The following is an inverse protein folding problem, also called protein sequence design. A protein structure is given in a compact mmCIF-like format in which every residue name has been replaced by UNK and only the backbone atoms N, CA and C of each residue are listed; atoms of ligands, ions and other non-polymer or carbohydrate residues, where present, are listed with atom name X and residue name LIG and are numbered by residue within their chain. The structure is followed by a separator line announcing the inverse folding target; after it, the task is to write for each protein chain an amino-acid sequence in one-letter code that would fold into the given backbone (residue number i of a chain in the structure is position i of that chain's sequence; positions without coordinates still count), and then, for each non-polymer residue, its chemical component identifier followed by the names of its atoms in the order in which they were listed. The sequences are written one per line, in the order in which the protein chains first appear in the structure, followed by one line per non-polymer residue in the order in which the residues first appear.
data_IF_240119763384
#
_entry.id   IF_240119763384
#
_cell.length_a   1.000
_cell.length_b   1.000
_cell.length_c   1.000
_cell.angle_alpha   90.00
_cell.angle_beta   90.00
_cell.angle_gamma   90.00
#
_symmetry.space_group_name_H-M   'P 1'
#
loop_
_entity.id
_entity.type
_entity.pdbx_description
1 polymer ?
#
# COMPACT_ATOMS: atom_id res chain seq x y z
N UNK A 1 6.95 -30.34 49.80
CA UNK A 1 6.70 -31.78 50.11
C UNK A 1 5.00 -31.45 49.39
N UNK A 2 4.35 -32.35 47.95
CA UNK A 2 4.70 -33.65 47.49
C UNK A 2 4.72 -33.92 46.03
N UNK A 3 5.10 -34.37 45.52
CA UNK A 3 5.87 -35.27 43.90
C UNK A 3 4.43 -35.15 43.18
N UNK A 4 4.25 -34.79 42.16
CA UNK A 4 3.49 -35.34 40.64
C UNK A 4 4.31 -36.34 39.92
N UNK A 5 4.31 -37.69 40.41
CA UNK A 5 4.57 -38.79 39.40
C UNK A 5 4.09 -38.95 37.85
N UNK A 6 5.01 -39.68 36.93
CA UNK A 6 4.25 -39.50 35.75
C UNK A 6 4.13 -41.18 35.21
N UNK A 7 3.24 -41.70 34.71
CA UNK A 7 2.48 -43.05 34.24
C UNK A 7 3.26 -43.23 33.05
N UNK A 8 3.61 -44.52 33.25
CA UNK A 8 4.16 -45.18 32.09
C UNK A 8 3.98 -45.61 30.75
N UNK A 9 4.24 -45.37 29.62
CA UNK A 9 3.50 -46.10 27.94
C UNK A 9 3.64 -47.57 27.89
N UNK A 10 2.69 -48.00 26.92
CA UNK A 10 2.98 -49.36 27.10
C UNK A 10 3.28 -49.63 25.22
N UNK A 11 4.06 -50.77 24.97
CA UNK A 11 4.53 -51.03 23.96
C UNK A 11 3.58 -51.59 22.92
N UNK A 12 3.61 -51.49 21.46
CA UNK A 12 3.09 -52.72 20.02
C UNK A 12 3.79 -52.94 19.94
N UNK A 13 3.92 -54.28 19.28
CA UNK A 13 4.57 -55.72 18.87
C UNK A 13 4.50 -55.66 17.70
N UNK A 14 6.10 -56.55 17.31
CA UNK A 14 6.31 -56.49 16.08
C UNK A 14 5.36 -57.54 15.31
N UNK A 15 5.42 -57.77 14.16
CA UNK A 15 5.16 -58.66 13.09
C UNK A 15 5.64 -59.52 12.20
N UNK A 16 6.32 -60.63 12.44
CA UNK A 16 6.92 -61.09 11.70
C UNK A 16 6.32 -61.67 10.08
N UNK A 17 6.63 -61.46 9.28
CA UNK A 17 6.48 -62.56 7.75
C UNK A 17 6.76 -63.14 6.84
N UNK A 18 5.89 -64.38 7.07
CA UNK A 18 6.41 -65.86 6.41
C UNK A 18 6.62 -65.49 4.93
N UNK A 19 7.88 -66.27 4.24
CA UNK A 19 7.74 -66.06 3.24
C UNK A 19 7.04 -67.32 2.62
N UNK A 20 6.52 -67.77 1.77
CA UNK A 20 5.97 -69.06 0.76
C UNK A 20 5.98 -68.35 -0.57
N UNK A 21 6.66 -69.89 -1.53
CA UNK A 21 6.71 -69.54 -2.91
C UNK A 21 5.49 -69.90 -3.89
N UNK A 22 5.42 -69.28 -4.86
CA UNK A 22 4.63 -70.49 -5.63
C UNK A 22 5.25 -69.93 -7.22
N UNK A 23 5.99 -70.86 -8.09
CA UNK A 23 6.20 -69.87 -9.26
C UNK A 23 5.34 -70.34 -10.36
N UNK A 24 3.71 -69.75 -10.08
CA UNK A 24 2.80 -70.18 -11.00
C UNK A 24 2.04 -68.99 -11.77
N UNK A 25 2.54 -67.96 -11.49
CA UNK A 25 2.22 -66.14 -11.42
C UNK A 25 2.86 -65.41 -12.88
N UNK A 26 3.73 -66.13 -13.15
CA UNK A 26 4.48 -65.14 -14.51
C UNK A 26 3.84 -65.08 -16.18
N UNK A 27 3.06 -65.87 -16.32
CA UNK A 27 2.54 -66.74 -17.99
C UNK A 27 1.09 -65.70 -17.97
N UNK A 28 0.38 -65.53 -16.96
CA UNK A 28 -0.84 -64.56 -16.92
C UNK A 28 -1.03 -62.92 -17.16
N UNK A 29 0.11 -62.79 -16.31
CA UNK A 29 0.62 -61.39 -16.70
C UNK A 29 1.32 -60.68 -18.30
N UNK A 30 1.99 -61.24 -18.70
CA UNK A 30 2.20 -61.28 -20.05
C UNK A 30 1.31 -61.14 -21.38
N UNK A 31 -0.10 -62.08 -21.07
CA UNK A 31 -0.71 -62.22 -21.83
C UNK A 31 -2.03 -60.92 -21.83
N UNK A 32 -2.08 -60.25 -20.35
CA UNK A 32 -2.75 -59.27 -20.48
C UNK A 32 -1.96 -57.92 -20.84
N UNK A 33 -0.69 -57.89 -21.17
CA UNK A 33 0.08 -56.53 -21.53
C UNK A 33 0.33 -56.31 -23.05
N UNK A 34 -0.02 -57.75 -23.70
CA UNK A 34 -0.16 -57.66 -25.07
C UNK A 34 -1.31 -57.05 -25.72
N UNK A 35 -2.18 -57.42 -25.19
CA UNK A 35 -3.56 -56.91 -25.42
C UNK A 35 -4.05 -55.48 -25.38
N UNK A 36 -3.46 -54.71 -24.24
CA UNK A 36 -3.25 -53.41 -24.41
C UNK A 36 -2.65 -52.59 -25.24
N UNK A 37 -1.27 -53.18 -25.93
CA UNK A 37 -0.55 -52.49 -26.28
C UNK A 37 -1.04 -52.68 -28.03
N UNK A 38 -1.69 -54.01 -28.21
CA UNK A 38 -2.56 -53.77 -29.87
C UNK A 38 -3.85 -53.06 -29.59
N UNK A 39 -5.00 -53.17 -28.23
CA UNK A 39 -5.35 -52.48 -28.54
C UNK A 39 -5.61 -50.62 -28.92
N UNK A 40 -3.94 -49.88 -28.15
CA UNK A 40 -3.58 -48.39 -28.10
C UNK A 40 -3.21 -48.43 -29.82
N UNK A 41 -2.18 -49.39 -30.12
CA UNK A 41 -1.78 -49.21 -31.60
C UNK A 41 -3.20 -49.37 -32.42
N UNK A 42 -3.92 -50.14 -32.44
CA UNK A 42 -5.38 -49.65 -33.20
C UNK A 42 -6.21 -48.61 -33.51
N UNK A 43 -6.34 -47.83 -32.00
CA UNK A 43 -7.07 -46.44 -31.90
C UNK A 43 -5.98 -45.87 -32.52
N UNK A 44 -4.42 -45.60 -32.58
CA UNK A 44 -3.89 -44.55 -33.09
C UNK A 44 -4.06 -44.51 -34.50
N UNK A 45 -3.57 -45.84 -34.92
CA UNK A 45 -3.81 -46.12 -36.49
C UNK A 45 -5.77 -45.70 -37.31
N UNK A 46 -6.15 -45.19 -36.65
CA UNK A 46 -7.66 -45.22 -36.75
C UNK A 46 -7.77 -43.30 -36.49
N UNK A 47 -7.01 -42.43 -35.89
CA UNK A 47 -6.89 -41.63 -35.37
C UNK A 47 -6.02 -40.84 -36.58
N UNK A 48 -5.04 -41.06 -37.36
CA UNK A 48 -4.38 -40.76 -38.14
C UNK A 48 -4.88 -40.73 -39.65
N UNK A 49 -6.03 -41.15 -40.01
CA UNK A 49 -6.89 -41.45 -41.13
C UNK A 49 -7.81 -40.33 -40.92
N UNK A 50 -7.80 -39.02 -40.60
CA UNK A 50 -8.53 -38.32 -40.34
C UNK A 50 -8.38 -36.84 -39.79
N UNK A 51 -6.74 -36.59 -40.75
CA UNK A 51 -6.63 -35.46 -40.62
C UNK A 51 -6.72 -34.66 -42.10
N UNK A 52 -7.37 -33.60 -42.39
CA UNK A 52 -7.50 -33.13 -43.33
C UNK A 52 -6.34 -32.94 -44.46
N UNK A 53 -6.04 -33.06 -45.67
CA UNK A 53 -4.88 -32.70 -46.55
C UNK A 53 -4.77 -31.16 -46.31
N UNK A 54 -3.36 -30.70 -46.11
CA UNK A 54 -2.84 -29.21 -46.58
C UNK A 54 -2.69 -29.39 -48.12
N UNK A 55 -3.55 -28.65 -48.82
CA UNK A 55 -3.15 -28.05 -49.91
C UNK A 55 -1.75 -26.93 -50.20
N UNK A 56 -0.67 -27.23 -50.93
CA UNK A 56 0.31 -26.65 -51.30
C UNK A 56 -0.50 -25.47 -52.41
N UNK A 57 -0.24 -23.79 -52.33
CA UNK A 57 -0.67 -23.15 -53.44
C UNK A 57 0.30 -22.01 -53.65
N UNK A 58 1.34 -21.70 -54.69
CA UNK A 58 1.74 -20.92 -55.24
C UNK A 58 2.03 -19.30 -54.42
N UNK A 59 3.19 -18.66 -54.30
CA UNK A 59 2.85 -17.45 -54.06
C UNK A 59 2.36 -16.79 -54.98
N UNK A 60 1.62 -15.25 -54.03
CA UNK A 60 0.86 -14.28 -54.76
C UNK A 60 0.34 -13.41 -53.89
N UNK A 61 0.84 -12.10 -54.48
CA UNK A 61 0.61 -10.67 -53.28
C UNK A 61 0.19 -11.17 -51.83
N UNK A 62 1.14 -9.98 -51.55
CA UNK A 62 1.55 -9.11 -50.15
C UNK A 62 0.11 -9.05 -49.41
N UNK A 63 -0.52 -9.83 -48.59
CA UNK A 63 -1.76 -9.45 -47.88
C UNK A 63 -1.38 -7.98 -46.96
N UNK A 64 -2.53 -6.67 -47.22
CA UNK A 64 -2.25 -5.85 -46.11
C UNK A 64 -2.43 -6.58 -44.78
N UNK A 65 -1.77 -5.66 -43.71
CA UNK A 65 -2.19 -6.38 -42.74
C UNK A 65 -3.49 -5.88 -42.28
N UNK A 66 -4.83 -6.32 -41.78
CA UNK A 66 -5.42 -5.89 -41.03
C UNK A 66 -5.31 -5.35 -39.91
N UNK A 67 -6.09 -4.58 -39.88
CA UNK A 67 -5.35 -3.06 -38.71
C UNK A 67 -6.47 -4.47 -37.42
N UNK A 68 -5.43 -4.24 -36.29
CA UNK A 68 -5.70 -4.92 -35.18
C UNK A 68 -6.50 -4.16 -34.26
N UNK A 69 -8.24 -3.66 -35.04
CA UNK A 69 -9.07 -3.40 -34.86
C UNK A 69 -9.96 -4.21 -33.38
N UNK A 70 -8.99 -4.14 -32.07
CA UNK A 70 -10.12 -4.71 -31.26
C UNK A 70 -8.68 -5.47 -29.87
N UNK A 71 -7.67 -4.74 -29.44
CA UNK A 71 -7.40 -4.82 -28.07
C UNK A 71 -8.68 -4.61 -27.55
N UNK A 72 -8.77 -5.34 -25.87
CA UNK A 72 -9.99 -4.73 -25.64
C UNK A 72 -8.79 -3.68 -24.49
N UNK A 73 -9.58 -2.84 -25.06
CA UNK A 73 -9.29 -1.71 -24.58
C UNK A 73 -9.32 -1.48 -22.81
N UNK A 74 -7.89 -2.20 -21.93
CA UNK A 74 -7.94 -1.85 -20.75
C UNK A 74 -7.92 -0.98 -20.15
N UNK A 75 -8.62 -0.89 -18.84
CA UNK A 75 -9.20 0.23 -18.22
C UNK A 75 -7.67 1.51 -18.05
N UNK A 76 -7.69 2.68 -18.58
CA UNK A 76 -6.83 3.32 -18.51
C UNK A 76 -6.91 4.70 -17.66
N UNK A 77 -6.10 5.25 -16.68
CA UNK A 77 -6.22 5.97 -15.97
C UNK A 77 -6.69 7.29 -17.21
N UNK A 78 -7.06 8.64 -17.04
CA UNK A 78 -6.97 10.08 -17.51
C UNK A 78 -5.21 10.14 -18.16
N UNK A 79 -4.98 11.06 -18.47
CA UNK A 79 -3.35 11.34 -18.90
C UNK A 79 -3.16 12.20 -17.81
N UNK A 80 -1.76 11.91 -17.53
CA UNK A 80 -1.02 12.82 -16.01
C UNK A 80 -1.23 14.17 -15.63
N UNK A 81 -0.98 15.03 -17.09
CA UNK A 81 -1.03 16.29 -17.24
C UNK A 81 -2.12 17.02 -16.99
N UNK A 82 -3.06 16.49 -18.05
CA UNK A 82 -4.65 16.78 -17.93
C UNK A 82 -5.32 16.50 -16.55
N UNK A 83 -5.02 15.50 -15.80
CA UNK A 83 -5.55 14.83 -14.51
C UNK A 83 -4.46 15.91 -13.67
N UNK A 84 -4.17 16.31 -13.57
CA UNK A 84 -3.18 16.99 -12.47
C UNK A 84 -3.63 18.89 -12.50
N UNK A 85 -3.91 19.00 -14.06
CA UNK A 85 -4.68 20.61 -13.89
C UNK A 85 -5.54 21.04 -14.02
N UNK A 86 -6.63 19.74 -13.59
CA UNK A 86 -8.21 20.05 -12.49
C UNK A 86 -7.46 20.71 -11.16
N UNK A 87 -6.41 20.48 -10.35
CA UNK A 87 -5.98 20.51 -8.98
C UNK A 87 -5.62 22.17 -9.04
N UNK A 88 -6.15 22.68 -7.82
CA UNK A 88 -5.95 24.49 -7.43
C UNK A 88 -4.41 24.51 -6.62
N UNK A 89 -4.38 23.17 -6.08
CA UNK A 89 -3.29 23.65 -4.81
C UNK A 89 -4.69 24.30 -3.70
N UNK A 90 -3.85 23.70 -2.07
CA UNK A 90 -4.02 24.04 -1.62
C UNK A 90 -3.74 25.97 -0.92
N UNK A 91 -3.06 26.56 -1.69
CA UNK A 91 -2.72 27.94 -1.30
C UNK A 91 -4.11 28.78 -1.44
N UNK A 92 -4.52 28.15 -2.78
CA UNK A 92 -5.93 28.91 -3.81
C UNK A 92 -6.86 28.89 -2.74
N UNK A 93 -6.97 27.75 -1.36
CA UNK A 93 -8.32 27.70 -0.81
C UNK A 93 -7.97 28.50 0.37
N UNK A 94 -7.17 29.66 0.51
CA UNK A 94 -6.55 30.09 1.99
C UNK A 94 -7.90 31.32 1.82
N UNK A 95 -7.65 32.30 0.63
CA UNK A 95 -8.43 33.56 0.79
C UNK A 95 -10.20 33.23 1.11
N UNK A 96 -10.46 32.40 0.90
CA UNK A 96 -12.18 32.07 1.01
C UNK A 96 -11.88 31.17 2.48
N UNK A 97 -11.32 30.35 2.71
CA UNK A 97 -11.35 29.39 4.00
C UNK A 97 -10.39 29.50 4.79
N UNK A 98 -10.00 30.89 5.46
CA UNK A 98 -8.61 31.09 6.02
C UNK A 98 -8.72 30.02 7.39
N UNK A 99 -10.12 30.36 7.80
CA UNK A 99 -10.08 29.31 9.48
C UNK A 99 -9.85 27.55 9.23
N UNK A 100 -10.12 27.20 8.14
CA UNK A 100 -9.70 25.90 7.87
C UNK A 100 -8.23 25.53 7.59
N UNK A 101 -8.24 26.46 6.56
CA UNK A 101 -6.41 26.43 5.89
C UNK A 101 -5.23 26.74 7.14
N UNK A 102 -5.73 27.54 8.33
CA UNK A 102 -4.97 28.12 9.17
C UNK A 102 -5.23 26.36 10.23
N UNK A 103 -6.09 26.01 10.23
CA UNK A 103 -6.08 24.86 11.19
C UNK A 103 -5.32 23.62 10.46
N UNK A 104 -5.40 23.57 9.26
CA UNK A 104 -5.00 22.55 8.35
C UNK A 104 -3.12 22.70 8.58
N UNK A 105 -2.95 23.98 8.60
CA UNK A 105 -1.29 24.09 8.16
C UNK A 105 -0.89 23.41 9.38
N UNK A 106 0.25 23.07 9.53
CA UNK A 106 1.23 22.38 10.32
C UNK A 106 0.04 21.40 11.48
N UNK A 107 -0.75 20.75 10.74
CA UNK A 107 -1.46 19.42 11.26
C UNK A 107 -0.25 17.59 10.44
N UNK A 108 -0.94 16.90 10.96
CA UNK A 108 0.15 16.04 10.35
C UNK A 108 -0.53 15.52 9.19
N UNK A 109 -2.09 16.40 8.59
CA UNK A 109 -1.97 15.70 7.18
C UNK A 109 -1.46 16.26 6.51
N UNK A 110 -0.81 18.00 6.62
CA UNK A 110 -0.32 18.79 6.41
C UNK A 110 1.10 18.48 5.76
N UNK A 111 1.75 17.93 7.51
CA UNK A 111 2.93 17.33 7.15
C UNK A 111 3.08 15.95 6.98
N UNK A 112 2.03 15.13 6.49
CA UNK A 112 2.09 13.79 6.16
C UNK A 112 3.53 13.60 5.13
N UNK A 113 3.70 14.24 3.75
CA UNK A 113 5.23 14.21 3.62
C UNK A 113 5.93 16.00 3.09
N UNK A 114 6.98 15.88 3.72
CA UNK A 114 7.46 16.93 2.92
C UNK A 114 9.48 17.24 2.73
N UNK A 115 9.47 18.26 2.05
CA UNK A 115 11.23 18.67 1.96
C UNK A 115 11.63 18.44 3.14
N UNK A 116 12.70 18.39 3.50
CA UNK A 116 13.71 18.45 4.69
C UNK A 116 14.08 20.04 5.01
N UNK A 117 13.15 20.56 6.15
CA UNK A 117 12.94 21.78 6.93
C UNK A 117 14.37 21.81 7.75
N UNK A 118 15.55 23.16 7.90
CA UNK A 118 16.77 22.70 8.58
C UNK A 118 15.94 23.68 10.12
N UNK A 119 14.67 24.22 9.95
CA UNK A 119 13.96 24.62 11.38
C UNK A 119 13.41 23.18 12.26
N UNK A 120 13.14 22.26 11.51
CA UNK A 120 12.60 21.10 11.88
C UNK A 120 13.37 20.13 12.31
N UNK A 121 14.42 19.46 11.31
CA UNK A 121 15.20 18.72 11.28
C UNK A 121 16.70 18.81 11.85
N UNK A 122 17.13 19.95 11.79
CA UNK A 122 18.70 20.09 12.46
C UNK A 122 18.92 19.69 13.34
N UNK A 123 18.31 19.25 14.37
CA UNK A 123 18.43 19.35 15.84
C UNK A 123 18.86 17.84 15.61
N UNK A 124 17.63 17.11 14.86
CA UNK A 124 18.19 15.10 14.85
C UNK A 124 19.41 15.35 14.28
N UNK A 125 19.99 15.92 13.59
CA UNK A 125 21.27 15.54 12.87
C UNK A 125 22.07 16.34 13.07
N UNK A 126 22.47 17.44 13.79
CA UNK A 126 23.53 18.23 14.10
C UNK A 126 23.46 18.63 15.57
N UNK A 127 24.56 17.84 16.91
CA UNK A 127 25.86 17.21 15.95
C UNK A 127 25.71 15.95 15.31
N UNK A 128 26.72 15.40 14.97
CA UNK A 128 26.87 14.10 14.58
C UNK A 128 26.36 13.10 15.28
N UNK A 129 25.13 12.44 15.52
CA UNK A 129 25.24 10.93 16.48
C UNK A 129 25.20 9.72 15.62
N UNK A 130 25.69 8.51 16.66
CA UNK A 130 25.54 7.21 16.17
C UNK A 130 24.08 6.87 17.08
N UNK A 131 23.60 6.32 16.07
CA UNK A 131 22.67 4.79 16.71
C UNK A 131 23.05 3.47 16.33
N UNK A 132 22.84 2.63 17.46
CA UNK A 132 23.25 1.24 17.39
C UNK A 132 22.52 0.48 17.62
N UNK A 133 22.35 -0.52 16.70
CA UNK A 133 21.48 -1.49 16.22
C UNK A 133 21.97 -2.81 16.53
N UNK A 134 21.18 -4.29 17.03
CA UNK A 134 22.10 -5.10 16.81
C UNK A 134 22.64 -5.62 16.21
N UNK A 135 22.99 -5.85 14.92
CA UNK A 135 23.66 -5.60 13.59
C UNK A 135 24.50 -4.74 12.74
N UNK A 136 23.61 -3.14 13.27
CA UNK A 136 24.43 -2.32 12.46
C UNK A 136 24.40 -1.18 13.09
N UNK A 137 25.41 -0.18 12.74
CA UNK A 137 25.71 1.28 13.47
C UNK A 137 25.60 1.77 12.51
N UNK A 138 24.47 2.85 12.48
CA UNK A 138 24.15 3.99 12.19
C UNK A 138 24.91 5.11 12.24
N UNK A 139 25.47 6.27 11.27
CA UNK A 139 25.31 7.87 11.55
C UNK A 139 24.54 8.77 10.84
N UNK A 140 24.33 9.56 11.54
CA UNK A 140 23.38 10.67 11.29
C UNK A 140 24.04 12.00 11.28
N UNK A 141 24.32 12.65 10.47
CA UNK A 141 24.79 14.05 10.32
C UNK A 141 24.18 14.74 9.28
N UNK A 142 24.57 16.26 9.93
CA UNK A 142 24.53 17.45 8.73
C UNK A 142 26.02 17.84 7.71
N UNK A 143 25.82 17.53 6.73
CA UNK A 143 27.37 17.63 5.56
C UNK A 143 26.51 19.03 4.97
N UNK A 144 26.92 20.55 5.15
CA UNK A 144 26.88 21.43 4.53
C UNK A 144 25.18 21.91 5.34
N UNK A 145 24.49 22.32 4.11
CA UNK A 145 22.66 21.92 4.11
C UNK A 145 21.89 20.82 3.91
N UNK A 146 22.86 20.06 3.83
CA UNK A 146 22.04 18.49 3.60
C UNK A 146 22.01 17.46 4.76
N UNK A 147 20.68 16.82 4.62
CA UNK A 147 21.10 16.10 6.17
C UNK A 147 21.56 14.47 5.39
N UNK A 148 22.03 13.65 6.10
CA UNK A 148 22.84 12.11 5.74
C UNK A 148 22.96 11.38 6.83
N UNK A 149 22.25 10.05 6.63
CA UNK A 149 22.29 8.82 7.10
C UNK A 149 22.98 7.82 6.54
N UNK A 150 24.23 7.35 7.44
CA UNK A 150 24.74 6.53 6.75
C UNK A 150 24.69 5.05 7.41
N UNK A 151 24.06 4.34 6.47
CA UNK A 151 23.76 2.99 6.91
C UNK A 151 23.67 2.07 6.16
N UNK A 152 23.57 0.50 6.57
CA UNK A 152 23.86 -0.29 5.81
C UNK A 152 23.29 -0.40 4.37
N UNK A 153 24.23 -0.27 3.19
CA UNK A 153 22.76 -0.45 2.06
C UNK A 153 22.59 -1.93 1.64
N UNK A 154 22.60 -2.21 0.15
CA UNK A 154 21.82 -3.10 -0.53
C UNK A 154 22.96 -3.86 -0.69
N UNK A 155 24.33 -3.15 -0.85
CA UNK A 155 26.18 -3.93 -0.80
C UNK A 155 25.78 -4.70 0.34
N UNK A 156 25.38 -4.33 1.25
CA UNK A 156 25.52 -4.90 2.76
C UNK A 156 26.87 -4.45 3.19
N UNK A 157 27.04 -2.98 2.78
CA UNK A 157 28.19 -2.66 3.12
C UNK A 157 27.47 -0.66 3.81
N UNK A 158 28.04 0.12 4.56
CA UNK A 158 28.11 1.07 4.79
C UNK A 158 28.45 2.08 3.80
N UNK A 159 27.36 2.67 3.82
CA UNK A 159 26.95 4.03 1.96
C UNK A 159 26.45 5.19 3.24
N UNK A 160 26.49 5.77 2.84
CA UNK A 160 25.68 7.82 2.78
C UNK A 160 24.36 7.65 2.08
N UNK A 161 23.81 8.09 2.50
CA UNK A 161 22.02 8.44 2.05
C UNK A 161 22.02 9.90 2.14
N UNK A 162 22.06 11.13 0.96
CA UNK A 162 20.97 12.02 1.54
C UNK A 162 19.81 11.65 1.38
N UNK A 163 19.16 12.77 2.74
CA UNK A 163 17.52 12.54 3.00
C UNK A 163 17.07 13.31 1.91
N UNK A 164 16.14 12.60 1.09
CA UNK A 164 15.21 13.79 -0.01
C UNK A 164 13.79 14.51 0.25
N UNK A 165 13.58 13.46 1.52
CA UNK A 165 12.02 14.11 2.32
C UNK A 165 12.22 13.60 3.51
N UNK A 166 11.29 14.11 4.28
CA UNK A 166 10.84 13.46 5.67
C UNK A 166 9.23 13.01 5.56
N UNK A 167 8.57 11.98 6.06
CA UNK A 167 7.38 11.24 6.17
C UNK A 167 6.88 11.25 7.74
N UNK A 168 5.68 11.44 7.64
CA UNK A 168 5.16 11.84 9.19
C UNK A 168 5.63 13.25 9.87
N UNK A 169 5.23 13.20 11.31
CA UNK A 169 5.74 14.20 12.17
C UNK A 169 5.79 13.96 13.81
N UNK A 170 4.47 13.74 13.91
CA UNK A 170 4.48 13.23 15.65
C UNK A 170 3.59 11.44 15.51
N UNK A 171 3.85 10.96 16.34
CA UNK A 171 5.49 10.46 16.88
C UNK A 171 6.85 10.31 16.11
N UNK A 172 6.54 9.80 14.83
CA UNK A 172 7.76 9.71 14.54
C UNK A 172 7.97 10.77 13.19
N UNK A 173 8.96 11.02 12.93
CA UNK A 173 9.94 11.46 11.19
C UNK A 173 10.31 10.24 10.54
N UNK A 174 9.96 9.71 9.76
CA UNK A 174 10.53 8.91 8.70
C UNK A 174 11.29 9.72 7.37
N UNK A 175 13.03 9.12 7.36
CA UNK A 175 13.46 9.81 6.29
C UNK A 175 13.46 9.05 5.15
N UNK A 176 12.96 9.65 3.54
CA UNK A 176 13.21 9.17 2.51
C UNK A 176 14.21 9.48 1.79
N UNK A 177 15.11 8.48 1.30
CA UNK A 177 16.31 8.64 0.43
C UNK A 177 16.09 8.39 -1.13
N UNK A 178 17.12 8.35 -2.24
CA UNK A 178 17.02 7.98 -3.47
C UNK A 178 17.52 7.08 -3.48
N UNK A 179 16.86 5.89 -4.29
CA UNK A 179 17.59 4.39 -4.78
C UNK A 179 17.73 4.80 -6.56
N UNK A 180 18.11 3.45 -7.19
CA UNK A 180 18.07 3.58 -8.32
C UNK A 180 16.45 2.98 -9.08
N UNK A 181 16.46 3.45 -10.01
CA UNK A 181 15.30 3.03 -10.95
C UNK A 181 14.20 3.83 -10.20
N UNK A 182 14.52 5.33 -9.87
CA UNK A 182 12.68 6.31 -9.30
C UNK A 182 12.52 5.85 -7.74
N UNK A 183 13.10 4.80 -7.06
CA UNK A 183 12.72 4.07 -6.05
C UNK A 183 12.89 5.55 -4.83
N UNK A 184 12.10 5.48 -4.21
CA UNK A 184 12.18 5.85 -2.72
C UNK A 184 12.07 5.07 -1.66
N UNK A 185 13.34 5.09 -0.84
CA UNK A 185 13.28 3.84 0.28
C UNK A 185 13.19 5.01 1.61
N UNK A 186 12.04 4.26 2.27
CA UNK A 186 12.09 4.61 3.98
C UNK A 186 13.63 4.02 4.69
N UNK A 187 13.95 4.75 5.03
CA UNK A 187 15.02 4.50 6.11
C UNK A 187 14.53 3.70 7.78
N UNK A 188 14.87 2.63 8.21
CA UNK A 188 14.64 1.98 9.23
C UNK A 188 14.63 2.49 10.41
N UNK A 189 15.72 3.57 10.47
CA UNK A 189 16.40 4.58 11.47
C UNK A 189 15.19 6.32 11.31
N UNK A 190 14.34 6.28 12.29
CA UNK A 190 13.70 7.13 12.31
C UNK A 190 14.02 7.89 13.96
N UNK A 191 13.42 8.78 13.88
CA UNK A 191 13.34 9.95 14.84
C UNK A 191 12.24 10.50 15.30
N UNK A 192 11.84 10.32 16.70
CA UNK A 192 10.98 10.89 17.86
C UNK A 192 11.75 12.29 18.12
N UNK A 193 10.47 13.44 17.14
CA UNK A 193 10.95 14.78 17.59
C UNK A 193 10.03 15.40 18.92
N UNK A 194 9.64 14.37 19.97
CA UNK A 194 9.37 14.89 20.90
C UNK A 194 10.20 14.71 22.14
N UNK A 195 10.94 13.24 22.09
CA UNK A 195 12.04 12.48 22.86
C UNK A 195 13.42 13.02 22.52
N UNK A 196 13.63 14.15 21.11
CA UNK A 196 14.44 14.01 20.48
C UNK A 196 15.36 12.63 20.88
N UNK A 197 14.83 11.44 20.14
CA UNK A 197 15.46 9.75 19.89
C UNK A 197 15.82 9.71 18.78
N UNK A 198 16.53 8.86 18.48
CA UNK A 198 16.83 8.35 17.17
C UNK A 198 16.37 6.24 17.68
N UNK A 199 15.45 5.81 16.75
CA UNK A 199 15.17 4.27 17.24
C UNK A 199 14.90 3.50 15.80
N UNK A 200 14.78 2.26 15.23
CA UNK A 200 14.55 1.43 14.44
C UNK A 200 13.04 1.30 14.56
N UNK A 201 12.10 1.40 13.41
CA UNK A 201 10.79 0.92 13.12
C UNK A 201 10.00 -0.20 13.52
N UNK A 202 11.33 -1.58 13.65
CA UNK A 202 11.01 -2.56 13.69
C UNK A 202 11.54 -2.98 14.89
N UNK A 203 12.20 -1.68 15.96
CA UNK A 203 12.60 -2.38 17.14
C UNK A 203 13.56 -2.92 17.37
N UNK A 204 14.00 -4.48 18.33
CA UNK A 204 15.22 -5.33 17.90
C UNK A 204 15.11 -5.96 16.82
N UNK A 205 14.32 -5.63 15.82
CA UNK A 205 14.34 -7.56 14.65
C UNK A 205 15.59 -6.89 13.74
N UNK A 206 16.45 -7.82 13.35
CA UNK A 206 17.46 -7.67 12.44
C UNK A 206 17.47 -8.22 11.14
N UNK A 207 16.67 -6.96 10.43
CA UNK A 207 16.14 -7.40 9.05
C UNK A 207 17.60 -7.50 8.46
N UNK A 208 17.96 -8.04 7.14
CA UNK A 208 19.01 -8.38 6.53
C UNK A 208 18.91 -8.07 5.02
N UNK A 209 19.77 -7.26 4.17
CA UNK A 209 19.76 -6.80 2.53
C UNK A 209 19.44 -7.71 1.75
N UNK A 210 18.32 -7.54 1.22
CA UNK A 210 17.88 -9.09 0.38
C UNK A 210 16.41 -9.16 0.99
N UNK A 211 15.96 -9.14 2.37
CA UNK A 211 14.52 -9.89 2.69
C UNK A 211 13.84 -8.20 2.65
N UNK A 212 12.30 -8.27 2.56
CA UNK A 212 11.35 -7.98 2.26
C UNK A 212 11.04 -6.82 2.83
N UNK A 213 11.45 -6.97 4.62
CA UNK A 213 10.90 -5.99 5.20
C UNK A 213 12.42 -5.32 5.47
N UNK A 214 13.87 -5.57 5.11
CA UNK A 214 14.62 -4.36 5.15
C UNK A 214 14.41 -3.33 4.44
N UNK A 215 14.81 -2.26 4.78
CA UNK A 215 14.79 -0.22 4.32
C UNK A 215 15.06 -0.46 3.10
N UNK A 216 15.82 -1.25 2.63
CA UNK A 216 16.35 -1.79 0.89
C UNK A 216 15.53 -2.50 0.10
N UNK A 217 14.53 -3.17 0.87
CA UNK A 217 13.57 -4.04 0.28
C UNK A 217 12.35 -3.21 -0.32
N UNK A 218 11.46 -4.23 -0.94
CA UNK A 218 10.03 -4.18 -0.84
C UNK A 218 8.83 -3.43 -0.05
N UNK A 219 9.15 -3.61 1.09
CA UNK A 219 8.33 -3.51 2.08
C UNK A 219 8.48 -2.24 2.52
N UNK A 220 9.40 -1.71 2.23
CA UNK A 220 9.88 -0.43 2.72
C UNK A 220 9.74 0.69 2.01
N UNK A 221 9.41 0.51 0.83
CA UNK A 221 9.34 1.45 -1.08
C UNK A 221 8.49 2.37 -0.80
N UNK A 222 8.86 3.40 -0.41
CA UNK A 222 7.70 4.59 -0.33
C UNK A 222 6.77 5.00 -1.58
N UNK A 223 7.28 4.41 -2.96
CA UNK A 223 6.37 4.82 -4.22
C UNK A 223 4.71 4.24 -4.09
N UNK A 224 5.04 2.32 -3.35
CA UNK A 224 3.92 1.86 -3.21
C UNK A 224 3.34 1.74 -2.02
N UNK A 225 4.28 1.71 -0.31
CA UNK A 225 3.85 1.63 0.62
C UNK A 225 3.26 2.96 1.32
N UNK A 226 3.56 4.00 0.71
CA UNK A 226 3.37 4.99 1.63
C UNK A 226 2.47 6.59 0.65
N UNK A 227 3.09 6.08 -0.56
CA UNK A 227 3.05 7.27 -1.25
C UNK A 227 1.46 8.11 -1.48
N UNK A 228 0.16 6.96 -1.88
CA UNK A 228 -0.68 7.26 -1.95
C UNK A 228 -1.56 7.72 -0.54
N UNK A 229 -1.04 7.42 0.26
CA UNK A 229 -1.66 8.02 1.52
C UNK A 229 -1.24 9.36 1.71
N UNK A 230 0.32 9.63 1.76
CA UNK A 230 0.24 11.01 2.47
C UNK A 230 0.73 11.89 1.32
N UNK A 231 -0.15 11.75 -0.33
CA UNK A 231 0.25 12.71 -0.99
C UNK A 231 -1.34 12.69 -2.14
N UNK A 232 -1.44 13.95 -2.71
CA UNK A 232 -2.60 14.82 -3.23
C UNK A 232 -2.74 13.81 -4.75
N UNK A 233 -3.44 13.36 -4.96
CA UNK A 233 -3.87 13.04 -6.35
C UNK A 233 -2.19 11.74 -6.98
N UNK A 234 -1.84 11.50 -6.20
CA UNK A 234 -0.58 10.69 -6.58
C UNK A 234 -0.97 9.59 -7.95
N UNK A 235 0.06 9.28 -8.61
CA UNK A 235 0.62 8.45 -9.81
C UNK A 235 1.67 8.11 -9.44
N UNK A 236 1.61 6.57 -9.21
CA UNK A 236 3.33 5.33 -9.09
C UNK A 236 4.09 5.85 -10.15
N UNK A 237 2.97 5.52 -11.74
CA UNK A 237 3.86 5.40 -12.81
C UNK A 237 4.78 4.50 -12.88
N UNK A 238 4.36 3.65 -12.79
CA UNK A 238 5.19 2.08 -12.04
C UNK A 238 5.29 1.28 -13.62
N UNK A 239 6.35 1.03 -14.29
CA UNK A 239 6.82 0.25 -15.25
C UNK A 239 7.31 -1.03 -14.85
N UNK A 240 6.53 -2.06 -15.31
CA UNK A 240 6.94 -3.55 -15.03
C UNK A 240 7.97 -4.03 -15.78
N UNK A 241 8.45 -3.83 -16.90
CA UNK A 241 9.70 -4.04 -17.45
C UNK A 241 10.48 -3.79 -17.12
N UNK A 242 10.83 -2.40 -16.53
CA UNK A 242 12.16 -1.98 -16.44
C UNK A 242 12.01 -1.80 -14.83
N UNK A 243 11.18 -2.22 -13.97
CA UNK A 243 10.83 -2.29 -12.61
C UNK A 243 11.71 -0.97 -11.89
N UNK A 244 11.10 -0.19 -12.79
CA UNK A 244 11.07 1.47 -12.23
C UNK A 244 9.50 2.69 -11.74
N UNK A 245 10.16 3.49 -10.71
CA UNK A 245 8.88 3.89 -10.81
C UNK A 245 9.34 5.75 -11.44
N UNK A 246 8.44 6.49 -11.98
CA UNK A 246 8.46 7.83 -12.53
C UNK A 246 7.46 8.46 -11.50
N UNK A 247 7.07 8.51 -10.39
CA UNK A 247 6.12 9.19 -9.00
C UNK A 247 6.19 10.43 -9.08
N UNK A 248 4.64 10.58 -9.58
CA UNK A 248 4.20 12.02 -9.61
C UNK A 248 2.97 12.08 -8.63
N UNK A 249 2.71 13.69 -8.33
CA UNK A 249 1.65 14.16 -7.34
C UNK A 249 1.03 15.46 -7.94
N UNK A 250 -0.38 15.96 -7.67
CA UNK A 250 -0.85 17.17 -7.92
C UNK A 250 0.23 18.36 -6.65
N UNK A 251 -0.10 18.14 -5.70
CA UNK A 251 0.34 18.09 -4.66
C UNK A 251 1.26 17.31 -3.92
N UNK A 252 2.18 17.85 -2.99
CA UNK A 252 3.18 17.08 -1.98
C UNK A 252 2.58 17.22 -0.64
N UNK A 253 2.10 16.17 0.22
CA UNK A 253 0.96 16.24 1.24
C UNK A 253 -0.06 15.67 1.27
N UNK A 254 -1.05 15.58 2.35
CA UNK A 254 -2.47 15.56 2.35
C UNK A 254 -3.05 16.32 2.01
N UNK A 255 -3.59 16.91 1.24
CA UNK A 255 -3.83 18.67 1.11
C UNK A 255 -5.42 18.79 0.74
N UNK A 256 -5.49 19.84 0.94
CA UNK A 256 -7.32 19.94 0.84
C UNK A 256 -7.91 19.26 -0.70
N UNK A 257 -7.37 18.87 -1.82
CA UNK A 257 -7.84 18.71 -2.52
C UNK A 257 -8.22 17.02 -2.85
N UNK A 258 -6.83 16.44 -1.52
CA UNK A 258 -6.80 14.88 -1.27
C UNK A 258 -8.14 14.35 -0.39
N UNK A 259 -8.80 15.55 -0.16
CA UNK A 259 -10.18 14.69 0.48
C UNK A 259 -11.60 15.62 -0.12
N UNK A 260 -11.08 16.74 -0.53
CA UNK A 260 -12.36 17.64 -1.00
C UNK A 260 -12.27 17.49 -3.01
N UNK A 261 -11.52 17.12 -3.54
CA UNK A 261 -11.82 16.36 -5.20
C UNK A 261 -10.68 17.37 -5.77
N UNK A 262 -10.63 17.70 -7.13
CA UNK A 262 -9.89 18.79 -8.24
C UNK A 262 -11.01 19.84 -7.62
N UNK A 263 -10.54 20.88 -7.45
CA UNK A 263 -11.26 22.04 -7.13
C UNK A 263 -10.91 23.51 -8.09
N UNK A 264 -10.28 22.74 -9.13
CA UNK A 264 -9.86 24.40 -9.88
C UNK A 264 -11.00 24.99 -10.57
N UNK A 265 -12.10 24.36 -10.96
CA UNK A 265 -12.66 24.84 -11.73
C UNK A 265 -13.73 25.84 -10.59
N UNK A 266 -14.00 24.58 -9.30
CA UNK A 266 -14.61 25.83 -8.39
C UNK A 266 -13.58 27.50 -7.72
N UNK A 267 -12.66 26.90 -8.22
CA UNK A 267 -11.78 28.42 -7.78
C UNK A 267 -11.71 29.29 -8.71
N UNK A 268 -11.70 28.77 -10.27
CA UNK A 268 -12.15 29.77 -11.24
C UNK A 268 -13.19 30.52 -10.96
N UNK A 269 -14.05 29.24 -10.97
CA UNK A 269 -15.39 30.10 -11.20
C UNK A 269 -15.26 31.35 -9.94
N UNK A 270 -15.38 30.91 -8.42
CA UNK A 270 -15.50 31.92 -7.24
C UNK A 270 -14.31 32.90 -7.84
N UNK A 271 -13.83 32.90 -8.65
CA UNK A 271 -12.37 34.47 -9.12
C UNK A 271 -13.56 34.95 -10.07
N UNK A 272 -14.26 34.17 -10.97
CA UNK A 272 -15.10 34.90 -12.12
C UNK A 272 -16.27 35.55 -11.48
N UNK A 273 -16.95 35.05 -10.54
CA UNK A 273 -18.50 35.35 -9.61
C UNK A 273 -18.19 35.90 -8.55
N UNK A 274 -16.61 36.91 -8.02
CA UNK A 274 -16.49 37.45 -7.12
C UNK A 274 -18.05 37.86 -6.53
N UNK A 275 -17.80 37.75 -4.93
CA UNK A 275 -19.34 38.93 -4.42
C UNK A 275 -20.38 38.00 -5.08
N UNK A 276 -21.16 37.01 -5.51
CA UNK A 276 -22.12 36.66 -5.87
C UNK A 276 -22.42 35.39 -4.34
N UNK A 277 -23.37 35.43 -4.13
CA UNK A 277 -24.07 34.35 -3.60
C UNK A 277 -25.18 33.24 -4.44
N UNK A 278 -24.52 33.28 -5.81
CA UNK A 278 -25.23 32.10 -6.53
C UNK A 278 -24.95 30.85 -5.99
N UNK A 279 -25.66 29.58 -6.08
CA UNK A 279 -24.89 28.36 -5.75
C UNK A 279 -23.64 28.00 -7.01
N UNK A 280 -22.38 27.57 -6.46
CA UNK A 280 -21.60 27.28 -7.64
C UNK A 280 -22.18 26.20 -7.97
N UNK A 281 -22.19 25.98 -9.42
CA UNK A 281 -22.27 24.61 -10.17
C UNK A 281 -21.46 23.93 -10.63
N UNK A 282 -20.19 23.86 -10.45
CA UNK A 282 -18.63 23.12 -10.01
C UNK A 282 -18.80 22.22 -9.24
N UNK A 283 -19.43 22.83 -7.97
CA UNK A 283 -19.60 21.89 -6.56
C UNK A 283 -19.72 20.62 -6.76
N UNK A 284 -19.31 19.43 -6.81
CA UNK A 284 -19.89 18.16 -7.01
C UNK A 284 -20.10 17.87 -5.19
N UNK A 285 -21.37 17.17 -4.80
CA UNK A 285 -21.84 16.92 -3.54
C UNK A 285 -21.83 15.61 -3.22
N UNK A 286 -20.77 15.07 -2.43
CA UNK A 286 -20.80 13.67 -1.82
C UNK A 286 -21.93 13.46 -0.99
N UNK A 287 -21.84 12.57 -0.79
CA UNK A 287 -22.96 11.66 0.09
C UNK A 287 -21.70 11.01 1.50
N UNK A 288 -23.10 10.79 2.15
CA UNK A 288 -22.04 10.17 3.40
C UNK A 288 -21.26 8.64 3.18
N UNK A 289 -21.39 8.10 2.63
CA UNK A 289 -20.22 6.77 2.01
C UNK A 289 -19.20 7.33 1.53
N UNK A 290 -19.09 8.11 0.76
CA UNK A 290 -18.70 9.40 -0.34
C UNK A 290 -17.18 10.04 0.65
N UNK A 291 -17.89 10.56 1.55
CA UNK A 291 -17.25 11.34 2.83
C UNK A 291 -16.14 10.24 3.59
N UNK A 292 -17.29 9.69 3.85
CA UNK A 292 -16.07 7.78 4.39
C UNK A 292 -14.98 7.57 3.63
N UNK A 293 -15.29 7.09 2.25
CA UNK A 293 -14.11 6.83 1.44
C UNK A 293 -12.93 7.95 1.10
N UNK A 294 -13.24 9.23 1.18
CA UNK A 294 -11.87 10.00 1.16
C UNK A 294 -11.21 10.06 2.89
N UNK A 295 -11.62 9.38 3.72
CA UNK A 295 -11.06 8.79 5.08
C UNK A 295 -10.53 7.62 4.72
N UNK A 296 -11.29 7.08 4.31
CA UNK A 296 -10.88 5.49 4.04
C UNK A 296 -10.25 4.60 2.73
N UNK A 297 -9.27 6.13 2.05
CA UNK A 297 -8.51 5.83 1.40
C UNK A 297 -6.84 5.59 1.76
N UNK A 298 -7.24 6.31 3.19
CA UNK A 298 -5.93 6.24 3.70
C UNK A 298 -5.90 5.49 4.82
N UNK A 299 -7.07 5.73 6.30
CA UNK A 299 -7.14 4.82 7.18
C UNK A 299 -8.07 3.72 7.38
N UNK A 300 -7.51 3.04 6.30
CA UNK A 300 -7.68 1.24 5.91
C UNK A 300 -6.53 0.42 5.95
N UNK A 301 -6.70 -0.71 6.33
CA UNK A 301 -5.72 -1.63 5.57
C UNK A 301 -6.51 -2.15 4.41
N UNK A 302 -5.43 -2.13 3.83
CA UNK A 302 -6.19 -2.52 1.85
C UNK A 302 -5.37 -2.49 0.97
N UNK A 303 -5.59 -2.97 -0.23
CA UNK A 303 -4.73 -3.37 -1.77
C UNK A 303 -5.67 -2.30 -2.75
N UNK A 304 -4.67 -1.43 -3.20
CA UNK A 304 -4.84 -0.61 -4.10
C UNK A 304 -5.45 -1.06 -5.42
N UNK A 305 -6.33 -1.57 -6.48
CA UNK A 305 -6.51 -1.61 -7.59
C UNK A 305 -6.59 -0.70 -8.71
N UNK A 306 -7.08 0.53 -8.96
CA UNK A 306 -6.65 1.22 -9.66
C UNK A 306 -5.40 2.40 -9.91
N UNK A 307 -5.25 2.49 -8.47
CA UNK A 307 -3.98 3.89 -8.48
C UNK A 307 -4.77 5.23 -8.63
N UNK A 308 -6.33 5.25 -8.44
CA UNK A 308 -6.98 6.82 -9.39
C UNK A 308 -8.31 6.69 -8.51
N UNK A 309 -8.00 6.65 -7.50
CA UNK A 309 -9.51 6.74 -6.77
C UNK A 309 -9.22 8.47 -6.59
N UNK A 310 -10.65 9.10 -6.93
CA UNK A 310 -10.66 10.86 -6.52
C UNK A 310 -12.22 10.53 -5.47
N UNK A 311 -11.94 12.01 -4.73
CA UNK A 311 -12.92 11.88 -3.44
C UNK A 311 -13.93 12.14 -4.83
N UNK A 312 -15.08 11.39 -3.75
CA UNK A 312 -16.96 11.21 -4.67
C UNK A 312 -16.86 10.23 -5.36
N UNK A 313 -15.70 9.25 -5.23
CA UNK A 313 -16.32 7.49 -5.63
C UNK A 313 -16.25 6.83 -4.36
N UNK A 314 -16.90 5.39 -5.00
CA UNK A 314 -17.45 4.74 -4.34
C UNK A 314 -15.88 3.85 -3.81
N UNK A 315 -15.61 3.68 -2.84
CA UNK A 315 -14.18 2.96 -2.25
C UNK A 315 -14.11 1.93 -2.84
N UNK A 316 -14.64 0.92 -2.30
CA UNK A 316 -14.40 -0.24 -2.99
C UNK A 316 -14.63 -0.53 -4.47
N UNK A 317 -14.83 0.47 -5.29
CA UNK A 317 -14.53 0.58 -6.73
C UNK A 317 -13.11 0.49 -7.06
N UNK A 318 -12.44 1.13 -5.64
CA UNK A 318 -10.69 1.33 -6.24
C UNK A 318 -10.12 0.56 -4.90
N UNK A 319 -10.39 -0.18 -4.23
CA UNK A 319 -9.89 -0.90 -2.98
C UNK A 319 -10.10 -1.97 -2.55
N UNK A 320 -9.43 -3.22 -2.74
CA UNK A 320 -9.60 -4.66 -2.19
C UNK A 320 -9.77 -4.51 -0.64
N UNK A 321 -10.55 -4.33 0.30
CA UNK A 321 -10.73 -3.59 1.54
C UNK A 321 -10.30 -5.36 2.38
N UNK A 322 -9.41 -5.09 3.56
CA UNK A 322 -9.36 -6.10 4.64
C UNK A 322 -10.20 -5.75 5.42
N UNK A 323 -10.92 -7.38 5.84
CA UNK A 323 -12.02 -7.49 6.75
C UNK A 323 -11.20 -8.28 7.99
N UNK A 324 -12.26 -8.31 8.75
CA UNK A 324 -11.44 -9.61 9.99
C UNK A 324 -12.13 -10.98 9.38
N UNK A 325 -11.02 -11.88 9.55
CA UNK A 325 -10.84 -13.36 9.37
C UNK A 325 -10.00 -14.33 10.10
N UNK A 326 -10.16 -15.46 9.49
CA UNK A 326 -8.96 -16.20 10.27
C UNK A 326 -7.54 -16.08 10.15
N UNK A 327 -6.76 -14.73 9.20
CA UNK A 327 -5.63 -14.60 9.56
C UNK A 327 -5.19 -14.13 10.42
N UNK A 328 -5.70 -13.64 11.27
CA UNK A 328 -5.07 -12.88 12.77
C UNK A 328 -4.75 -11.53 12.70
N UNK A 329 -5.26 -10.78 11.23
CA UNK A 329 -4.64 -9.36 11.25
C UNK A 329 -5.25 -8.27 12.04
N UNK A 330 -6.86 -8.80 12.42
CA UNK A 330 -7.74 -8.25 13.51
C UNK A 330 -7.99 -8.93 14.79
N UNK A 331 -8.01 -8.38 15.91
CA UNK A 331 -9.33 -9.17 16.84
C UNK A 331 -10.03 -9.88 16.29
N UNK A 332 -10.32 -11.37 17.08
CA UNK A 332 -11.49 -11.76 16.52
C UNK A 332 -13.26 -11.09 16.62
N UNK A 333 -13.00 -10.09 17.43
CA UNK A 333 -14.23 -9.07 17.40
C UNK A 333 -14.00 -7.92 17.18
N UNK A 334 -13.02 -8.18 16.30
CA UNK A 334 -13.19 -6.93 14.78
C UNK A 334 -12.50 -5.80 15.89
N UNK A 335 -11.80 -5.71 16.51
CA UNK A 335 -10.62 -4.74 16.99
C UNK A 335 -9.50 -4.39 16.16
N UNK A 336 -8.94 -3.67 16.38
CA UNK A 336 -8.00 -3.06 15.84
C UNK A 336 -6.60 -3.95 16.78
N UNK A 337 -5.95 -4.85 15.84
CA UNK A 337 -5.02 -5.43 16.20
C UNK A 337 -3.68 -4.88 15.23
N UNK A 338 -2.28 -3.96 16.53
CA UNK A 338 -1.22 -3.53 15.91
C UNK A 338 -1.77 -2.36 14.58
N UNK A 339 -0.66 -2.84 13.53
CA UNK A 339 -1.46 -1.12 12.67
C UNK A 339 -2.19 -2.00 11.56
N UNK A 340 -3.51 -1.76 11.82
CA UNK A 340 -4.71 -2.21 10.92
C UNK A 340 -5.43 -0.59 10.02
N UNK A 341 -4.91 0.61 10.58
CA UNK A 341 -5.88 1.64 10.47
C UNK A 341 -7.26 1.39 11.03
N UNK A 342 -8.27 2.31 11.06
CA UNK A 342 -9.43 2.39 11.78
C UNK A 342 -10.77 1.85 10.70
N UNK A 343 -10.95 2.08 9.84
CA UNK A 343 -12.32 1.90 9.14
C UNK A 343 -13.00 0.77 8.99
N UNK A 344 -12.30 -0.70 9.20
CA UNK A 344 -12.81 -1.87 9.23
C UNK A 344 -13.39 -2.02 10.33
N UNK A 345 -12.51 -1.84 11.63
CA UNK A 345 -13.34 -1.43 12.95
C UNK A 345 -14.31 -0.76 13.32
N UNK A 346 -14.69 0.41 12.56
CA UNK A 346 -15.47 1.64 12.53
C UNK A 346 -16.69 1.05 11.51
N UNK A 347 -16.37 0.65 10.97
CA UNK A 347 -17.94 -0.32 9.51
C UNK A 347 -18.36 -1.34 10.65
N UNK A 348 -17.48 -1.68 11.35
CA UNK A 348 -18.23 -2.99 11.92
C UNK A 348 -19.23 -2.59 13.06
N UNK A 349 -18.51 -1.49 13.73
CA UNK A 349 -19.41 -0.60 15.34
C UNK A 349 -20.62 -0.75 15.11
N UNK A 350 -21.74 -0.59 16.22
CA UNK A 350 -22.64 -0.18 16.27
C UNK A 350 -22.63 1.57 16.16
N UNK A 351 -21.76 2.16 16.45
CA UNK A 351 -21.27 4.15 16.13
C UNK A 351 -22.06 4.23 14.74
N UNK A 352 -21.16 3.13 13.88
CA UNK A 352 -21.18 3.80 12.51
C UNK A 352 -22.68 3.17 12.08
N UNK A 353 -23.43 1.94 12.13
CA UNK A 353 -24.69 1.51 12.09
C UNK A 353 -26.11 2.39 12.36
N UNK A 354 -25.33 3.35 13.36
CA UNK A 354 -26.03 4.45 14.12
C UNK A 354 -26.16 5.60 13.51
N UNK A 355 -25.07 5.95 12.44
CA UNK A 355 -25.04 6.51 11.58
C UNK A 355 -23.69 7.92 12.06
N UNK A 356 -23.07 7.50 12.68
CA UNK A 356 -22.12 8.50 13.16
C UNK A 356 -21.03 8.22 12.65
N UNK A 357 -20.11 9.92 12.21
CA UNK A 357 -19.00 9.75 11.48
C UNK A 357 -17.90 10.12 11.98
N UNK A 358 -16.58 9.79 11.40
CA UNK A 358 -15.45 10.25 11.49
C UNK A 358 -15.33 11.82 12.22
N UNK A 359 -16.32 12.71 11.57
CA UNK A 359 -16.12 14.21 11.98
C UNK A 359 -17.06 14.50 13.05
N UNK A 360 -17.81 13.33 13.34
CA UNK A 360 -18.96 13.47 14.93
C UNK A 360 -18.02 13.65 15.91
N UNK A 361 -16.92 12.96 15.40
CA UNK A 361 -15.43 12.80 16.68
C UNK A 361 -14.07 13.54 15.97
N UNK A 362 -13.63 14.01 14.96
CA UNK A 362 -12.39 14.70 14.73
C UNK A 362 -13.35 16.28 14.19
N UNK A 363 -11.96 16.64 14.46
CA UNK A 363 -11.78 18.31 13.31
C UNK A 363 -10.87 17.75 12.32
N UNK A 364 -11.66 17.40 11.18
CA UNK A 364 -10.94 17.14 9.82
C UNK A 364 -9.96 18.30 9.36
N UNK A 365 -10.18 18.91 9.77
CA UNK A 365 -8.52 20.42 9.19
C UNK A 365 -7.53 19.62 10.17
N UNK A 366 -7.48 19.47 11.49
CA UNK A 366 -6.88 19.79 13.13
C UNK A 366 -5.94 18.42 13.26
N UNK A 367 -6.36 16.84 12.46
CA UNK A 367 -6.70 15.39 12.65
C UNK A 367 -6.76 15.72 14.45
N UNK A 368 -7.14 16.27 15.07
CA UNK A 368 -7.75 16.51 16.48
C UNK A 368 -9.23 16.18 16.66
N UNK A 369 -9.33 15.25 17.67
CA UNK A 369 -10.84 14.99 18.38
C UNK A 369 -11.14 16.49 19.07
N UNK A 370 -12.42 16.49 18.88
CA UNK A 370 -13.34 17.76 18.98
C UNK A 370 -13.26 18.10 20.48
N UNK A 371 -13.22 17.01 21.42
CA UNK A 371 -13.29 17.14 22.88
C UNK A 371 -12.22 15.96 23.41
N UNK A 372 -11.78 16.28 24.60
CA UNK A 372 -10.73 15.25 25.06
C UNK A 372 -11.63 14.32 26.06
N UNK A 373 -10.93 13.33 26.34
CA UNK A 373 -11.88 12.09 27.54
C UNK A 373 -12.88 11.88 27.05
N UNK A 374 -14.01 11.58 28.02
CA UNK A 374 -14.89 10.86 27.70
C UNK A 374 -16.30 12.26 28.25
N UNK A 375 -15.62 13.51 27.80
CA UNK A 375 -16.87 14.70 27.27
C UNK A 375 -16.91 14.61 25.73
N UNK A 376 -16.08 13.90 24.80
CA UNK A 376 -16.13 13.75 23.70
C UNK A 376 -17.31 12.18 23.18
N UNK A 377 -17.59 11.71 24.40
CA UNK A 377 -18.87 10.34 24.35
C UNK A 377 -19.88 11.41 24.79
N UNK A 378 -20.02 11.46 25.82
CA UNK A 378 -20.99 12.69 26.53
C UNK A 378 -21.97 13.14 25.57
N UNK A 379 -21.21 13.80 24.71
CA UNK A 379 -22.24 14.29 23.53
C UNK A 379 -23.36 13.86 22.54
N UNK A 380 -23.34 12.10 22.85
CA UNK A 380 -24.58 11.79 22.58
C UNK A 380 -24.70 10.86 24.25
N UNK A 381 -24.12 10.39 24.92
CA UNK A 381 -24.44 9.60 25.37
C UNK A 381 -24.63 9.96 27.06
N UNK A 382 -25.73 11.19 27.71
CA UNK A 382 -26.11 11.89 28.45
C UNK A 382 -26.46 11.62 29.94
#
# INVERSE_FOLDING_TARGET
MASRKTKPAKPHQKAENKAASCHGQRLKVLSFAVAIIAAATVTWALIKEKSPSVSENTPGAKPETPETGNETAHWQPEEQAKAFAQYAGSKSCRECHEKAFDLWLGSDHQLAERLPDPKMDQEAFDPRREFKHPSLTSQLFLEGDHFHIATQGLSGKKETFEVERVIGETPIRQYLVKFPRGLLQAVDVSHDPHKDEWFNVFGDEDRQPGEWGHWTGRGMNWNTQCASCHNTRLRKNYDEATDSYDTAMAEMSVSCEACHGPMKAHVDWRKEYAGTSGKDPTLRKFDNTQWLAACGKCHSRRTELTGDFQPGDRYLDHFSHVIPDESDIYYADGQVREENYVLTSFLSSKMHHAGVRCVDCHEPHTTKILQQGNALCMRCHT
#
